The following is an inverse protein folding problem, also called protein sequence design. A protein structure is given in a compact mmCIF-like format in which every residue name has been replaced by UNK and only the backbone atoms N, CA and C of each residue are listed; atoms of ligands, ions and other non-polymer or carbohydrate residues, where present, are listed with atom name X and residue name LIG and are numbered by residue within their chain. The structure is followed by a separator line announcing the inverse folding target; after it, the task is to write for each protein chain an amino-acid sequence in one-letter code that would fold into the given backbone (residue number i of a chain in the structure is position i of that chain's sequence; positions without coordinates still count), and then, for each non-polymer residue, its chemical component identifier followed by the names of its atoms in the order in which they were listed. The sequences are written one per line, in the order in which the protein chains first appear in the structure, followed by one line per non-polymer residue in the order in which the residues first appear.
data_IF_812620833094
#
_entry.id   IF_812620833094
#
_cell.length_a   1.000
_cell.length_b   1.000
_cell.length_c   1.000
_cell.angle_alpha   90.00
_cell.angle_beta   90.00
_cell.angle_gamma   90.00
#
_symmetry.space_group_name_H-M   'P 1'
#
loop_
_entity.id
_entity.type
_entity.pdbx_description
1 polymer ?
#
# COMPACT_ATOMS: atom_id res chain seq x y z
N UNK A 1 7.11 -24.51 1.64
CA UNK A 1 6.15 -24.11 0.86
C UNK A 1 4.80 -25.28 0.92
N UNK A 2 3.14 -24.14 1.12
CA UNK A 2 2.38 -24.75 1.87
C UNK A 2 2.56 -25.40 3.29
N UNK A 3 1.88 -24.06 4.56
CA UNK A 3 0.13 -24.69 4.15
C UNK A 3 -0.20 -22.66 4.83
N UNK A 4 0.36 -21.59 4.59
CA UNK A 4 -0.27 -20.67 5.69
C UNK A 4 -0.90 -19.30 5.04
N UNK A 5 -1.10 -20.17 3.97
CA UNK A 5 -2.21 -19.26 3.20
C UNK A 5 -3.77 -19.54 3.12
N UNK A 6 -3.95 -20.95 3.36
CA UNK A 6 -5.27 -21.35 3.80
C UNK A 6 -6.10 -20.43 4.78
N UNK A 7 -5.24 -20.10 6.14
CA UNK A 7 -5.29 -19.36 7.30
C UNK A 7 -5.82 -17.96 7.25
N UNK A 8 -4.89 -17.06 6.53
CA UNK A 8 -5.17 -16.04 6.64
C UNK A 8 -6.56 -16.17 5.60
N UNK A 9 -6.59 -16.56 4.83
CA UNK A 9 -7.92 -16.25 4.07
C UNK A 9 -9.20 -16.81 4.59
N UNK A 10 -9.00 -17.76 5.63
CA UNK A 10 -9.84 -18.06 6.49
C UNK A 10 -10.24 -17.22 7.74
N UNK A 11 -9.89 -16.50 7.94
CA UNK A 11 -10.04 -15.53 8.92
C UNK A 11 -10.28 -13.70 8.34
N UNK A 12 -9.39 -13.64 6.99
CA UNK A 12 -10.12 -12.44 6.24
C UNK A 12 -10.99 -13.00 5.04
N UNK A 13 -11.96 -12.86 5.86
CA UNK A 13 -13.29 -14.06 4.60
C UNK A 13 -13.43 -12.52 3.54
N UNK A 14 -13.04 -11.53 3.86
CA UNK A 14 -13.12 -10.29 2.82
C UNK A 14 -11.96 -9.67 2.37
N UNK A 15 -10.99 -10.67 2.02
CA UNK A 15 -10.07 -9.94 1.15
C UNK A 15 -10.19 -10.04 -0.89
N UNK A 16 -11.43 -9.78 -1.23
CA UNK A 16 -11.49 -9.19 -2.41
C UNK A 16 -11.17 -7.56 -2.46
N UNK A 17 -10.73 -6.87 -1.92
CA UNK A 17 -10.35 -5.21 -1.72
C UNK A 17 -9.60 -5.24 -0.37
N UNK A 18 -8.36 -5.19 -0.17
CA UNK A 18 -7.21 -4.68 1.58
C UNK A 18 -7.43 -3.20 0.66
N UNK A 19 -8.32 -2.60 1.57
CA UNK A 19 -8.99 -1.05 1.60
C UNK A 19 -8.26 -1.03 2.70
N UNK A 20 -7.06 0.01 2.47
CA UNK A 20 -6.66 0.68 3.38
C UNK A 20 -6.78 0.75 5.49
N UNK A 21 -7.93 1.14 5.47
CA UNK A 21 -8.87 1.08 6.39
C UNK A 21 -8.88 -0.15 7.37
N UNK A 22 -9.15 -1.28 6.52
CA UNK A 22 -9.15 -2.62 7.21
C UNK A 22 -7.88 -3.10 7.25
N UNK A 23 -6.68 -2.72 6.28
CA UNK A 23 -5.18 -3.10 7.06
C UNK A 23 -4.80 -2.72 8.52
N UNK A 24 -4.74 -0.95 8.55
CA UNK A 24 -4.84 -0.33 9.62
C UNK A 24 -5.70 -0.59 11.09
N UNK A 25 -6.65 -1.17 10.84
CA UNK A 25 -7.69 -1.82 12.07
C UNK A 25 -7.32 -3.23 12.29
N UNK A 26 -7.03 -4.01 11.28
CA UNK A 26 -7.14 -5.28 11.87
C UNK A 26 -5.55 -5.72 11.93
N UNK A 27 -4.48 -5.08 11.24
CA UNK A 27 -2.79 -5.29 11.54
C UNK A 27 -2.24 -4.25 11.29
N UNK A 28 -2.07 -3.10 12.19
CA UNK A 28 -1.64 -2.07 12.64
C UNK A 28 -0.01 -2.55 12.93
N UNK A 29 0.44 -3.77 13.09
CA UNK A 29 1.68 -4.33 13.54
C UNK A 29 2.74 -4.68 11.92
N UNK A 30 1.89 -4.66 10.93
CA UNK A 30 2.65 -5.61 9.87
C UNK A 30 3.83 -4.90 10.17
N UNK A 31 4.89 -5.50 9.17
CA UNK A 31 6.13 -4.99 9.01
C UNK A 31 6.80 -5.12 7.39
N UNK A 32 5.96 -5.94 7.29
CA UNK A 32 6.24 -6.19 5.53
C UNK A 32 5.03 -5.81 4.61
N UNK A 33 4.75 -5.35 3.72
CA UNK A 33 3.89 -4.98 2.87
C UNK A 33 4.14 -5.02 1.39
N UNK A 34 3.72 -5.81 0.55
CA UNK A 34 3.97 -5.25 -0.88
C UNK A 34 2.99 -5.13 -1.78
N UNK A 35 2.90 -4.74 -2.61
CA UNK A 35 1.18 -3.82 -3.39
C UNK A 35 2.16 -3.73 -5.14
N UNK A 36 3.26 -4.03 -5.14
CA UNK A 36 3.24 -3.33 -6.56
C UNK A 36 3.00 -4.04 -8.00
N UNK A 37 2.23 -3.17 -8.84
CA UNK A 37 1.57 -3.53 -10.11
C UNK A 37 0.06 -3.46 -9.02
N UNK A 38 0.06 -3.03 -8.31
CA UNK A 38 -1.35 -2.52 -8.11
C UNK A 38 -2.43 -0.63 -8.17
N UNK A 39 -3.54 -0.79 -7.54
CA UNK A 39 -4.30 0.30 -7.86
C UNK A 39 -4.38 0.74 -6.64
N UNK A 40 -3.97 1.82 -6.33
CA UNK A 40 -3.79 2.34 -4.77
C UNK A 40 -3.72 3.81 -4.85
N UNK A 41 -5.08 4.60 -4.55
CA UNK A 41 -5.48 5.85 -4.30
C UNK A 41 -4.51 6.57 -3.34
N UNK A 42 -4.34 7.50 -3.35
CA UNK A 42 -3.11 8.53 -2.66
C UNK A 42 -3.89 8.69 -0.90
N UNK A 43 -5.11 8.49 -0.86
CA UNK A 43 -5.96 8.58 0.87
C UNK A 43 -5.66 7.19 1.33
N UNK A 44 -6.23 6.52 0.42
CA UNK A 44 -5.53 4.41 1.12
C UNK A 44 -3.85 4.48 1.58
N UNK A 45 -3.00 4.88 0.67
CA UNK A 45 -1.84 5.00 1.20
C UNK A 45 -0.95 5.76 1.97
N UNK A 46 -1.81 7.02 2.51
CA UNK A 46 -1.84 7.99 3.36
C UNK A 46 -2.36 6.97 4.59
N UNK A 47 -3.37 6.61 4.71
CA UNK A 47 -3.82 5.86 5.59
C UNK A 47 -2.96 4.41 5.96
N UNK A 48 -2.11 3.76 5.44
CA UNK A 48 -1.38 3.08 5.71
C UNK A 48 0.01 3.33 6.14
N UNK A 49 0.72 4.53 5.90
CA UNK A 49 2.06 5.42 6.23
C UNK A 49 1.36 5.97 7.62
N UNK A 50 0.00 6.34 8.01
CA UNK A 50 -0.10 6.75 9.09
C UNK A 50 -0.73 5.58 10.31
N UNK A 51 -1.17 4.69 9.72
CA UNK A 51 -1.58 3.31 10.91
C UNK A 51 -0.83 2.09 10.71
N UNK A 52 0.09 1.95 9.77
CA UNK A 52 0.86 0.92 10.34
C UNK A 52 2.44 1.36 10.87
N UNK A 53 2.42 2.00 12.15
CA UNK A 53 3.70 2.09 12.32
C UNK A 53 4.74 1.26 13.06
N UNK A 54 4.63 -0.24 12.30
CA UNK A 54 6.18 -0.86 12.31
C UNK A 54 6.07 -1.72 11.55
N UNK A 55 5.61 -0.86 10.56
CA UNK A 55 6.57 -1.32 8.44
C UNK A 55 7.78 -0.92 8.73
N UNK A 56 8.57 -1.90 8.54
CA UNK A 56 10.05 -2.31 7.77
C UNK A 56 10.28 -1.76 6.62
N UNK A 57 9.35 -2.64 5.66
CA UNK A 57 9.16 -2.49 3.96
C UNK A 57 7.66 -2.23 3.90
N UNK A 58 7.48 -1.48 2.52
CA UNK A 58 6.48 -0.92 2.14
C UNK A 58 7.38 -0.94 0.04
N UNK A 59 6.72 -1.74 -0.31
CA UNK A 59 7.12 -1.91 -1.79
C UNK A 59 5.37 -1.36 -2.02
N UNK A 60 5.52 -0.22 -3.09
CA UNK A 60 4.23 0.29 -4.04
C UNK A 60 4.97 0.66 -5.03
N UNK A 61 5.62 0.12 -5.86
CA UNK A 61 6.60 0.39 -7.04
C UNK A 61 5.05 -0.29 -8.52
N UNK A 62 5.36 0.66 -9.56
CA UNK A 62 4.39 0.51 -10.61
C UNK A 62 3.17 0.57 -10.70
N UNK A 63 2.91 1.34 -9.34
CA UNK A 63 1.19 1.31 -8.84
C UNK A 63 0.21 2.16 -9.64
N UNK A 64 -1.18 2.66 -10.00
CA UNK A 64 -1.73 3.49 -10.53
C UNK A 64 -2.56 4.01 -9.02
N UNK A 65 -2.26 5.77 -9.02
CA UNK A 65 -3.13 5.78 -8.04
C UNK A 65 -2.56 7.32 -7.47
N UNK A 66 -0.86 7.62 -7.11
CA UNK A 66 -0.74 8.33 -6.38
C UNK A 66 0.30 8.72 -7.94
N UNK A 67 1.43 10.47 -6.97
CA UNK A 67 2.85 10.01 -7.79
C UNK A 67 3.97 10.03 -6.89
N UNK A 68 5.12 9.53 -7.42
CA UNK A 68 6.49 9.08 -6.83
C UNK A 68 6.63 10.49 -6.51
N UNK A 69 6.83 11.59 -6.82
CA UNK A 69 7.50 12.58 -6.35
C UNK A 69 6.53 13.61 -5.74
N UNK A 70 5.35 13.14 -4.48
CA UNK A 70 4.40 13.80 -3.47
C UNK A 70 5.48 14.07 -2.14
N UNK A 71 6.10 15.36 -2.10
CA UNK A 71 7.04 15.33 -1.22
C UNK A 71 6.36 15.14 0.73
N UNK A 72 4.81 15.56 0.60
CA UNK A 72 4.48 15.23 2.11
C UNK A 72 4.44 13.72 1.69
N UNK A 73 4.30 12.73 1.09
CA UNK A 73 4.06 11.49 0.98
C UNK A 73 5.64 10.65 1.43
N UNK A 74 6.34 11.53 1.25
CA UNK A 74 8.21 10.96 1.74
C UNK A 74 8.16 11.23 3.19
N UNK A 75 8.16 12.40 3.71
CA UNK A 75 7.77 12.59 5.00
C UNK A 75 6.96 11.71 5.97
N UNK A 76 5.73 10.99 5.54
CA UNK A 76 4.85 10.35 6.34
C UNK A 76 5.71 8.92 6.30
N UNK A 77 6.12 8.55 4.92
CA UNK A 77 7.27 7.43 4.84
C UNK A 77 8.57 7.41 5.54
N UNK A 78 9.40 8.40 6.12
CA UNK A 78 10.40 8.73 6.89
C UNK A 78 10.86 7.40 7.97
N UNK A 79 9.56 6.80 8.48
CA UNK A 79 9.94 5.94 9.72
C UNK A 79 9.85 4.51 9.07
N UNK A 80 9.89 4.26 7.72
CA UNK A 80 10.34 2.91 7.04
C UNK A 80 11.17 3.19 6.62
N UNK A 81 12.33 1.97 6.82
CA UNK A 81 13.39 1.98 6.48
C UNK A 81 13.73 1.45 5.03
N UNK A 82 12.46 0.69 4.35
CA UNK A 82 12.72 0.13 3.13
C UNK A 82 11.25 0.63 2.49
N UNK A 83 11.46 2.11 1.87
CA UNK A 83 10.04 2.35 1.46
C UNK A 83 10.31 2.85 -0.28
N UNK A 84 9.46 2.16 -1.10
CA UNK A 84 9.88 2.12 -2.35
C UNK A 84 8.81 2.25 -3.11
N UNK A 85 8.41 3.20 -4.28
CA UNK A 85 7.34 3.82 -5.40
C UNK A 85 7.73 4.33 -6.37
N UNK A 86 9.13 3.91 -6.72
CA UNK A 86 9.59 4.30 -8.15
C UNK A 86 8.21 3.10 -9.21
N UNK A 87 8.12 3.76 -10.65
CA UNK A 87 7.17 4.29 -11.57
C UNK A 87 5.90 3.89 -11.20
N UNK A 88 5.37 4.36 -9.89
CA UNK A 88 4.34 4.52 -9.48
C UNK A 88 3.34 6.26 -10.08
N UNK A 89 2.40 6.63 -10.68
CA UNK A 89 1.60 7.34 -11.24
C UNK A 89 0.11 7.24 -11.36
N UNK A 90 -0.16 8.86 -11.87
CA UNK A 90 -1.70 8.78 -12.37
C UNK A 90 -2.01 8.27 -13.33
N UNK A 91 -2.52 7.34 -13.89
CA UNK A 91 -3.52 7.12 -15.21
C UNK A 91 -4.17 8.28 -15.67
N UNK A 92 -3.39 9.12 -16.69
CA UNK A 92 -3.72 10.61 -17.06
C UNK A 92 -4.45 9.95 -18.35
N UNK A 93 -5.19 9.69 -18.71
CA UNK A 93 -6.39 9.06 -19.99
C UNK A 93 -6.44 10.71 -20.54
N UNK A 94 -5.29 10.57 -22.22
CA UNK A 94 -5.24 11.86 -22.52
C UNK A 94 -6.83 11.54 -23.25
N UNK A 95 -7.09 13.08 -22.60
CA UNK A 95 -8.65 13.59 -23.60
C UNK A 95 -8.24 13.65 -24.62
N UNK A 96 -8.93 12.60 -25.81
CA UNK A 96 -8.67 13.17 -27.21
C UNK A 96 -9.87 14.09 -27.38
N UNK A 97 -9.37 15.13 -27.82
CA UNK A 97 -10.13 16.08 -28.50
C UNK A 97 -10.60 15.69 -29.49
#
# INVERSE_FOLDING_TARGET
MAEIIPHISLHCKNFPQLIAPGLVNFVPNIRYLFLKVSGIDRENLVMILQGCKELASLDVRDCIGFEDDDAERLQLALHIPAFMCEGSGILILPLTD
#
